data_IF_329122937463
#
_entry.id   IF_329122937463
#
_cell.length_a   1.000
_cell.length_b   1.000
_cell.length_c   1.000
_cell.angle_alpha   90.00
_cell.angle_beta   90.00
_cell.angle_gamma   90.00
#
_symmetry.space_group_name_H-M   'P 1'
#
loop_
_entity.id
_entity.type
_entity.pdbx_description
1 polymer ?
#
# COMPACT_ATOMS: atom_id res chain seq x y z
N UNK A 1 23.28 -23.52 -14.08
CA UNK A 1 22.49 -23.89 -13.34
C UNK A 1 21.06 -24.08 -13.58
N UNK A 2 20.59 -25.25 -13.30
CA UNK A 2 19.32 -25.96 -14.03
C UNK A 2 17.81 -25.31 -12.83
N UNK A 3 17.37 -24.30 -13.59
CA UNK A 3 15.81 -23.91 -12.02
C UNK A 3 14.90 -25.44 -12.55
N UNK A 4 14.31 -26.14 -11.65
CA UNK A 4 13.50 -26.84 -11.72
C UNK A 4 12.19 -26.59 -11.80
N UNK A 5 11.05 -26.83 -12.46
CA UNK A 5 9.86 -25.95 -12.14
C UNK A 5 9.52 -27.73 -11.18
N UNK A 6 8.27 -27.14 -10.60
CA UNK A 6 7.23 -28.49 -10.75
C UNK A 6 6.35 -28.28 -11.54
N UNK A 7 5.58 -29.17 -11.85
CA UNK A 7 4.05 -29.32 -12.39
C UNK A 7 3.57 -29.91 -11.44
N UNK A 8 2.04 -29.85 -11.11
CA UNK A 8 1.40 -29.93 -10.58
C UNK A 8 0.00 -30.62 -11.51
N UNK A 9 -0.40 -31.35 -11.23
CA UNK A 9 -2.10 -31.41 -12.10
C UNK A 9 -2.74 -31.22 -11.29
N UNK A 10 -4.31 -30.55 -12.14
CA UNK A 10 -5.65 -30.25 -11.80
C UNK A 10 -6.31 -31.66 -11.70
N UNK A 11 -7.00 -31.89 -10.48
CA UNK A 11 -8.09 -32.81 -9.93
C UNK A 11 -9.39 -31.77 -9.46
N UNK A 12 -10.18 -32.16 -10.38
CA UNK A 12 -11.60 -31.68 -10.32
C UNK A 12 -12.10 -32.60 -10.04
N UNK A 13 -13.25 -32.56 -8.89
CA UNK A 13 -14.14 -33.60 -8.48
C UNK A 13 -16.13 -33.10 -8.44
N UNK A 14 -16.97 -33.36 -9.07
CA UNK A 14 -17.72 -32.78 -9.12
C UNK A 14 -19.16 -32.30 -8.07
N UNK A 15 -20.08 -31.12 -8.28
CA UNK A 15 -21.15 -31.06 -7.46
C UNK A 15 -21.69 -31.80 -7.50
N UNK A 16 -22.61 -32.46 -6.39
CA UNK A 16 -24.37 -33.14 -6.19
C UNK A 16 -24.79 -32.64 -5.21
N UNK A 17 -25.94 -31.88 -5.79
CA UNK A 17 -27.15 -31.48 -5.02
C UNK A 17 -28.43 -32.78 -4.48
N UNK A 18 -28.34 -32.82 -3.09
CA UNK A 18 -29.82 -32.65 -2.88
C UNK A 18 -30.35 -32.66 -1.55
N UNK A 19 -31.72 -32.18 -1.42
CA UNK A 19 -32.66 -31.70 -0.67
C UNK A 19 -32.73 -32.99 0.19
N UNK A 20 -32.84 -33.06 1.42
CA UNK A 20 -34.32 -33.12 1.72
C UNK A 20 -34.65 -33.05 3.89
N UNK A 21 -35.65 -32.19 4.28
CA UNK A 21 -35.77 -32.26 5.50
C UNK A 21 -36.35 -33.23 6.30
N UNK A 22 -35.97 -33.63 7.59
CA UNK A 22 -36.85 -33.60 8.48
C UNK A 22 -36.96 -34.09 10.30
N UNK A 23 -37.65 -33.00 10.70
CA UNK A 23 -37.84 -33.37 12.39
C UNK A 23 -37.84 -34.53 12.99
N UNK A 24 -36.61 -34.44 13.56
CA UNK A 24 -37.41 -35.30 15.01
C UNK A 24 -36.67 -35.01 16.66
N UNK A 25 -37.61 -35.17 17.36
CA UNK A 25 -36.91 -35.00 18.69
C UNK A 25 -36.06 -36.36 19.21
N UNK A 26 -35.17 -35.97 20.80
CA UNK A 26 -35.08 -36.39 21.74
C UNK A 26 -33.93 -36.93 21.82
N UNK A 27 -33.30 -36.68 23.14
CA UNK A 27 -32.76 -37.51 24.38
C UNK A 27 -31.43 -37.32 24.73
N UNK A 28 -31.56 -36.93 25.90
CA UNK A 28 -30.19 -36.70 26.64
C UNK A 28 -29.28 -38.09 26.93
N UNK A 29 -28.01 -37.97 26.33
CA UNK A 29 -27.58 -39.18 27.41
C UNK A 29 -26.28 -38.15 27.82
N UNK A 30 -26.22 -38.31 28.87
CA UNK A 30 -24.62 -37.69 29.64
C UNK A 30 -23.65 -38.51 29.61
N UNK A 31 -23.17 -38.27 28.61
CA UNK A 31 -21.27 -39.44 28.41
C UNK A 31 -20.24 -38.73 30.00
N UNK A 32 -19.99 -39.62 31.02
CA UNK A 32 -18.73 -39.86 31.83
C UNK A 32 -17.97 -38.98 31.61
N UNK A 33 -17.42 -37.68 31.77
CA UNK A 33 -16.19 -37.23 31.64
C UNK A 33 -14.96 -38.14 31.84
N UNK A 34 -14.14 -39.33 31.43
CA UNK A 34 -13.17 -39.66 31.58
C UNK A 34 -12.23 -38.84 31.82
N UNK A 35 -11.77 -38.82 33.38
CA UNK A 35 -10.73 -38.30 34.12
C UNK A 35 -9.22 -38.73 32.93
N UNK A 36 -8.38 -37.72 32.84
CA UNK A 36 -7.23 -37.35 32.45
C UNK A 36 -6.16 -37.36 33.20
N UNK A 37 -5.33 -38.42 32.81
CA UNK A 37 -4.29 -38.33 34.20
C UNK A 37 -3.20 -37.38 34.23
N UNK A 38 -2.71 -37.13 35.79
CA UNK A 38 -2.01 -35.50 36.10
C UNK A 38 -0.21 -36.40 35.54
N UNK A 39 -0.11 -35.51 34.30
CA UNK A 39 1.31 -35.47 33.91
C UNK A 39 1.88 -34.13 32.76
N UNK A 40 2.57 -33.96 33.52
CA UNK A 40 3.07 -32.59 33.57
C UNK A 40 2.97 -30.59 33.64
N UNK A 41 2.69 -30.87 34.92
CA UNK A 41 2.10 -29.01 35.25
C UNK A 41 3.33 -28.21 35.58
N UNK A 42 4.47 -28.27 34.78
CA UNK A 42 5.50 -27.77 34.81
C UNK A 42 5.53 -26.57 33.69
N UNK A 43 5.06 -26.70 32.69
CA UNK A 43 4.91 -26.22 31.50
C UNK A 43 3.68 -25.30 31.21
N UNK A 44 2.34 -25.70 32.31
CA UNK A 44 1.04 -25.42 32.20
C UNK A 44 1.22 -24.10 33.32
N UNK A 45 2.31 -24.17 34.20
CA UNK A 45 2.05 -23.11 34.84
C UNK A 45 3.04 -21.45 34.48
N UNK A 46 4.17 -21.83 34.04
CA UNK A 46 4.54 -20.87 33.31
C UNK A 46 4.26 -19.77 32.02
N UNK A 47 3.08 -20.56 31.27
CA UNK A 47 2.80 -20.39 30.39
C UNK A 47 1.44 -19.46 31.03
N UNK A 48 0.34 -20.08 32.26
CA UNK A 48 -0.75 -19.41 32.60
C UNK A 48 -0.06 -17.93 33.15
N UNK A 49 1.11 -18.20 34.26
CA UNK A 49 1.87 -16.55 34.51
C UNK A 49 1.81 -15.77 33.23
N UNK A 50 2.65 -16.01 32.35
CA UNK A 50 2.81 -15.06 31.28
C UNK A 50 1.27 -14.55 30.44
N UNK A 51 0.16 -15.46 29.93
CA UNK A 51 -0.85 -14.94 30.13
C UNK A 51 -1.68 -13.96 30.92
N UNK A 52 -1.50 -14.45 32.03
CA UNK A 52 -1.76 -13.17 33.35
C UNK A 52 -1.17 -12.45 32.98
N UNK A 53 0.26 -11.89 33.15
CA UNK A 53 1.19 -10.72 33.22
C UNK A 53 0.32 -9.89 31.97
N UNK A 54 0.13 -11.18 30.60
CA UNK A 54 -0.81 -10.44 29.30
C UNK A 54 -1.92 -9.60 29.48
N UNK A 55 -2.68 -10.42 30.18
CA UNK A 55 -3.89 -9.57 30.26
C UNK A 55 -3.83 -8.44 31.80
N UNK A 56 -2.98 -8.43 32.43
CA UNK A 56 -2.83 -7.38 33.39
C UNK A 56 -2.40 -6.37 32.26
N UNK A 57 -0.99 -6.23 31.47
CA UNK A 57 -0.89 -5.07 30.37
C UNK A 57 -2.01 -4.46 30.40
N UNK A 58 -3.04 -5.60 29.28
CA UNK A 58 -4.40 -5.26 28.55
C UNK A 58 -5.24 -4.37 29.40
N UNK A 59 -5.29 -4.57 30.77
CA UNK A 59 -6.11 -4.07 31.44
C UNK A 59 -5.73 -2.43 31.67
N UNK A 60 -4.48 -2.56 32.12
CA UNK A 60 -3.77 -1.16 32.21
C UNK A 60 -3.67 -0.16 31.43
N UNK A 61 -3.99 -0.50 30.25
CA UNK A 61 -3.99 -0.19 28.69
C UNK A 61 -5.57 0.35 28.62
N UNK A 62 -6.38 -0.21 28.71
CA UNK A 62 -7.72 0.32 28.51
C UNK A 62 -8.06 1.07 30.05
N UNK A 63 -7.68 0.85 30.88
CA UNK A 63 -7.78 2.30 32.15
C UNK A 63 -7.14 2.98 31.55
N UNK A 64 -5.74 3.50 31.10
CA UNK A 64 -5.49 4.39 30.89
C UNK A 64 -5.58 4.84 29.67
N UNK A 65 -6.43 4.64 28.73
CA UNK A 65 -7.41 4.79 28.00
C UNK A 65 -8.53 5.45 28.16
N UNK A 66 -9.07 4.95 28.88
CA UNK A 66 -10.82 5.32 29.55
C UNK A 66 -10.21 6.53 30.33
N UNK A 67 -9.09 6.74 31.17
CA UNK A 67 -8.74 7.98 31.96
C UNK A 67 -8.56 9.49 30.98
N UNK A 68 -7.73 9.21 29.74
CA UNK A 68 -6.99 10.02 28.74
C UNK A 68 -9.11 10.52 27.97
N UNK A 69 -9.49 9.53 27.39
CA UNK A 69 -11.11 9.84 27.50
C UNK A 69 -11.90 10.51 28.40
N UNK A 70 -11.47 10.15 29.36
CA UNK A 70 -12.57 11.29 30.57
C UNK A 70 -12.15 12.65 31.23
N UNK A 71 -10.83 12.70 30.84
CA UNK A 71 -9.93 13.95 30.91
C UNK A 71 -10.45 14.84 29.65
N UNK A 72 -10.19 14.10 28.71
CA UNK A 72 -10.71 14.83 27.41
C UNK A 72 -11.97 15.50 26.85
N UNK A 73 -13.58 14.83 28.04
CA UNK A 73 -14.45 15.17 28.13
C UNK A 73 -14.82 16.52 29.00
N UNK A 74 -13.63 16.70 30.31
CA UNK A 74 -14.04 17.31 31.02
C UNK A 74 -13.14 18.67 30.80
N UNK A 75 -12.41 18.75 29.78
CA UNK A 75 -11.61 20.48 29.15
C UNK A 75 -12.77 21.12 28.55
N UNK A 76 -14.52 20.68 28.83
CA UNK A 76 -15.07 21.65 28.02
C UNK A 76 -16.32 22.34 28.63
N UNK A 77 -15.90 22.24 30.29
CA UNK A 77 -16.83 23.28 31.16
C UNK A 77 -16.27 23.80 32.00
N UNK A 78 -15.18 25.12 31.72
CA UNK A 78 -15.42 26.22 32.39
C UNK A 78 -16.95 27.12 31.68
N UNK A 79 -17.04 27.29 32.26
CA UNK A 79 -18.63 28.26 32.27
C UNK A 79 -18.00 29.68 33.18
N UNK A 80 -17.93 30.67 32.21
CA UNK A 80 -17.85 31.78 32.63
C UNK A 80 -18.63 32.49 31.99
N UNK A 81 -19.95 33.77 32.43
CA UNK A 81 -21.18 34.16 31.61
C UNK A 81 -20.35 35.36 30.60
N UNK A 82 -21.31 35.74 30.48
CA UNK A 82 -21.34 36.82 29.24
C UNK A 82 -20.70 36.67 27.59
N UNK A 83 -21.83 36.36 26.78
CA UNK A 83 -21.46 36.49 25.25
C UNK A 83 -22.45 35.90 24.35
N UNK A 84 -22.58 36.59 23.41
CA UNK A 84 -23.53 36.70 22.67
C UNK A 84 -23.82 35.08 22.08
N UNK A 85 -25.30 34.90 21.42
CA UNK A 85 -25.97 33.39 20.80
C UNK A 85 -25.35 33.05 19.68
N UNK A 86 -24.52 32.18 19.46
CA UNK A 86 -23.34 31.55 18.30
C UNK A 86 -24.70 30.68 17.67
N UNK A 87 -24.91 31.40 16.64
CA UNK A 87 -25.96 30.88 15.15
C UNK A 87 -24.91 29.48 14.92
N UNK A 88 -25.74 28.47 14.89
CA UNK A 88 -25.93 26.91 14.60
C UNK A 88 -25.22 26.62 13.11
N UNK A 89 -24.63 27.59 12.68
CA UNK A 89 -23.71 27.68 11.53
C UNK A 89 -22.38 27.39 11.06
N UNK A 90 -21.57 27.08 13.04
CA UNK A 90 -19.94 27.37 12.98
C UNK A 90 -19.45 26.14 12.72
N UNK A 91 -20.21 24.78 12.56
CA UNK A 91 -19.50 23.85 13.13
C UNK A 91 -19.14 22.72 11.76
N UNK A 92 -19.05 23.64 10.36
CA UNK A 92 -18.81 23.16 9.18
C UNK A 92 -17.37 23.75 8.89
N UNK A 93 -16.96 24.61 9.63
CA UNK A 93 -15.60 25.68 9.15
C UNK A 93 -14.14 24.43 9.50
N UNK A 94 -14.37 23.15 9.91
CA UNK A 94 -13.28 22.61 11.24
C UNK A 94 -12.85 21.40 10.05
N UNK A 95 -14.03 21.20 8.69
CA UNK A 95 -13.96 20.63 7.30
C UNK A 95 -13.16 21.19 6.15
N UNK A 96 -12.96 22.54 6.46
CA UNK A 96 -12.04 23.42 5.20
C UNK A 96 -10.68 23.47 5.53
N UNK A 97 -10.48 23.15 6.68
CA UNK A 97 -9.08 23.68 6.82
C UNK A 97 -7.80 21.74 6.23
N UNK A 98 -8.57 20.88 5.32
CA UNK A 98 -7.89 20.23 4.64
C UNK A 98 -7.25 20.97 3.27
N UNK A 99 -7.26 21.98 3.13
CA UNK A 99 -7.16 22.84 1.96
C UNK A 99 -5.75 23.99 2.47
N UNK A 100 -4.72 23.18 2.63
CA UNK A 100 -3.23 23.29 2.58
C UNK A 100 -2.98 24.69 2.59
N UNK A 101 -2.72 24.71 3.93
CA UNK A 101 -1.91 25.33 4.40
C UNK A 101 -1.01 24.65 5.07
N UNK A 102 -0.46 23.37 4.60
CA UNK A 102 0.54 22.76 5.03
C UNK A 102 2.01 23.52 4.98
N UNK A 103 1.79 24.54 6.15
CA UNK A 103 3.10 25.12 6.28
C UNK A 103 3.95 23.58 5.80
N UNK A 104 4.61 23.58 5.11
CA UNK A 104 5.79 22.60 4.90
C UNK A 104 6.77 23.09 5.76
N UNK A 105 7.33 22.38 6.97
CA UNK A 105 8.13 22.71 7.69
C UNK A 105 9.38 22.49 7.13
N UNK A 106 9.89 23.49 5.97
CA UNK A 106 10.54 23.35 5.18
C UNK A 106 11.95 23.47 6.02
N UNK A 107 12.45 21.86 6.26
CA UNK A 107 13.89 21.32 6.50
C UNK A 107 14.72 22.70 6.56
N UNK A 108 15.05 23.15 7.17
CA UNK A 108 16.43 24.56 6.76
C UNK A 108 17.43 24.34 6.47
N UNK A 109 17.81 23.04 5.15
CA UNK A 109 19.28 22.94 4.59
C UNK A 109 18.91 22.75 3.65
N UNK A 110 17.04 23.15 2.65
CA UNK A 110 17.30 23.03 1.23
C UNK A 110 17.94 24.48 0.68
N UNK A 111 18.88 24.45 -0.30
CA UNK A 111 19.48 25.33 -0.72
C UNK A 111 17.33 26.22 -1.62
N UNK A 112 17.84 27.52 -1.20
CA UNK A 112 16.67 28.44 -1.83
C UNK A 112 17.02 28.35 -3.19
N UNK A 113 16.47 27.62 -3.95
CA UNK A 113 16.38 27.75 -5.77
C UNK A 113 15.23 28.38 -6.16
N UNK A 114 15.40 29.58 -6.54
CA UNK A 114 13.56 29.83 -7.10
C UNK A 114 13.31 29.48 -8.32
N UNK A 115 11.92 29.39 -8.23
CA UNK A 115 11.18 28.79 -9.25
C UNK A 115 11.59 29.93 -10.76
N UNK A 116 11.61 29.70 -11.77
CA UNK A 116 11.57 30.48 -13.10
C UNK A 116 10.60 30.30 -13.88
N UNK A 117 10.13 31.59 -13.94
CA UNK A 117 9.20 31.93 -14.45
C UNK A 117 8.51 32.41 -15.97
N UNK A 118 7.85 31.89 -17.02
CA UNK A 118 6.46 30.58 -16.47
C UNK A 118 6.80 29.32 -16.12
N UNK A 119 5.90 28.97 -15.37
CA UNK A 119 6.38 27.70 -14.97
C UNK A 119 4.48 26.91 -14.77
N UNK A 120 4.50 25.70 -14.84
CA UNK A 120 3.63 24.68 -14.74
C UNK A 120 3.44 24.03 -13.27
N UNK A 121 2.37 23.91 -12.43
CA UNK A 121 2.58 23.27 -11.40
C UNK A 121 1.07 21.71 -11.99
N UNK A 122 1.84 20.68 -12.03
CA UNK A 122 0.83 19.64 -12.35
C UNK A 122 0.31 18.69 -11.08
N UNK A 123 -0.38 18.01 -11.15
CA UNK A 123 -1.10 17.41 -9.39
C UNK A 123 -1.15 15.78 -9.86
N UNK A 124 -0.20 15.19 -9.49
CA UNK A 124 -0.61 13.15 -9.79
C UNK A 124 -0.76 12.75 -8.38
N UNK A 125 -1.84 12.23 -8.40
CA UNK A 125 -2.20 10.92 -7.55
C UNK A 125 -1.62 9.35 -8.04
N UNK A 126 -1.16 8.67 -7.00
CA UNK A 126 -0.78 7.67 -7.12
C UNK A 126 -2.03 6.56 -6.47
N UNK A 127 -2.26 5.66 -7.23
CA UNK A 127 -2.60 4.58 -6.50
C UNK A 127 -2.05 3.29 -6.35
N UNK A 128 -3.01 2.29 -5.31
CA UNK A 128 -1.94 1.23 -5.13
C UNK A 128 -1.62 -0.30 -5.90
N UNK A 129 -0.97 -0.31 -5.92
CA UNK A 129 -0.80 -1.52 -6.83
C UNK A 129 -1.90 -2.75 -6.83
N UNK A 130 -2.15 -3.24 -5.65
CA UNK A 130 -2.90 -4.25 -5.88
C UNK A 130 -4.78 -3.91 -6.00
N UNK A 131 -5.14 -2.62 -4.70
CA UNK A 131 -6.09 -2.14 -4.94
C UNK A 131 -6.29 -0.68 -5.70
N UNK A 132 -6.50 -0.83 -6.55
CA UNK A 132 -6.74 0.06 -8.13
C UNK A 132 -7.24 1.52 -8.02
N UNK A 133 -8.53 1.29 -6.27
CA UNK A 133 -9.20 2.99 -6.49
C UNK A 133 -8.62 3.30 -4.98
N UNK A 134 -7.68 2.87 -4.23
CA UNK A 134 -6.94 3.17 -2.92
C UNK A 134 -6.06 4.41 -3.15
N UNK A 135 -5.76 6.13 -3.22
CA UNK A 135 -5.20 6.99 -3.42
C UNK A 135 -4.37 6.54 -2.12
N UNK A 136 -2.69 6.55 -2.83
CA UNK A 136 -1.61 5.76 -1.63
C UNK A 136 -0.90 7.61 -1.41
N UNK A 137 -0.81 8.35 -2.93
CA UNK A 137 0.21 9.40 -2.71
C UNK A 137 -0.70 10.35 -3.67
N UNK A 138 -0.51 11.40 -3.15
CA UNK A 138 -0.48 12.71 -4.41
C UNK A 138 0.71 13.65 -4.27
N UNK A 139 1.23 13.88 -5.13
CA UNK A 139 2.22 15.34 -5.50
C UNK A 139 1.58 16.24 -6.72
N UNK A 140 2.79 17.40 -5.97
CA UNK A 140 2.84 18.25 -6.66
C UNK A 140 4.11 18.55 -7.48
N UNK A 141 4.25 18.38 -8.68
CA UNK A 141 5.42 18.89 -9.39
C UNK A 141 5.66 19.93 -10.43
N UNK A 142 6.23 20.28 -10.40
CA UNK A 142 6.84 21.63 -11.72
C UNK A 142 7.09 20.74 -12.89
N UNK A 143 6.43 21.42 -14.39
CA UNK A 143 6.52 21.09 -15.50
C UNK A 143 8.19 21.13 -15.89
N UNK A 144 8.79 21.62 -15.52
CA UNK A 144 10.62 21.86 -15.90
C UNK A 144 11.42 20.59 -14.77
N UNK A 145 11.01 20.02 -14.16
CA UNK A 145 11.34 18.80 -13.38
C UNK A 145 11.58 17.33 -14.20
N UNK A 146 12.68 16.73 -13.86
CA UNK A 146 12.42 15.28 -14.41
C UNK A 146 11.56 14.55 -13.58
N UNK A 147 11.12 13.08 -14.92
CA UNK A 147 10.21 11.97 -14.16
C UNK A 147 11.09 11.19 -13.20
N UNK A 148 12.46 11.22 -12.85
CA UNK A 148 13.12 10.58 -11.84
C UNK A 148 12.73 11.14 -10.56
N UNK A 149 12.45 12.75 -10.24
CA UNK A 149 12.45 13.19 -8.73
C UNK A 149 11.15 12.92 -8.70
N UNK A 150 9.92 12.79 -9.09
CA UNK A 150 8.65 12.06 -8.67
C UNK A 150 9.08 10.13 -8.22
N UNK A 151 9.26 9.97 -9.47
CA UNK A 151 10.29 8.17 -9.22
C UNK A 151 10.36 8.11 -7.85
N UNK A 152 11.69 8.66 -7.45
CA UNK A 152 12.29 8.61 -6.20
C UNK A 152 11.42 9.18 -5.09
N UNK A 153 10.22 10.15 -4.95
CA UNK A 153 9.56 10.25 -3.66
C UNK A 153 8.46 9.08 -3.88
N UNK A 154 8.17 8.20 -4.55
CA UNK A 154 6.95 7.47 -4.53
C UNK A 154 7.27 6.38 -3.73
N UNK A 155 6.46 6.22 -2.51
CA UNK A 155 7.11 5.18 -1.62
C UNK A 155 6.00 4.02 -1.79
N UNK A 156 6.45 2.67 -2.22
CA UNK A 156 5.94 1.57 -2.10
C UNK A 156 6.48 0.57 -1.53
N UNK A 157 5.22 -0.42 -0.48
CA UNK A 157 5.95 -1.33 0.55
C UNK A 157 6.97 -2.80 -0.84
N UNK A 158 6.48 -3.13 -2.08
CA UNK A 158 7.80 -3.55 -2.31
C UNK A 158 8.67 -3.23 -2.52
N UNK A 159 8.89 -2.09 -2.68
CA UNK A 159 10.38 -1.47 -2.69
C UNK A 159 11.18 -1.40 -1.13
N UNK A 160 10.65 -1.25 -0.25
CA UNK A 160 11.08 -1.46 1.21
C UNK A 160 11.06 -3.52 1.45
N UNK A 161 10.25 -4.11 0.89
CA UNK A 161 10.86 -5.56 1.25
C UNK A 161 12.08 -5.47 0.30
N UNK A 162 12.19 -5.42 -0.83
CA UNK A 162 13.08 -5.64 -1.58
C UNK A 162 14.83 -4.90 -1.16
N UNK A 163 14.42 -3.76 -0.54
CA UNK A 163 15.82 -3.34 0.28
C UNK A 163 15.86 -4.31 1.57
N UNK A 164 15.49 -4.54 2.20
CA UNK A 164 15.33 -5.73 3.39
C UNK A 164 15.97 -6.86 2.94
N UNK A 165 15.50 -7.55 1.92
CA UNK A 165 16.22 -8.85 1.35
C UNK A 165 17.56 -8.44 0.29
N UNK A 166 17.78 -6.86 0.23
CA UNK A 166 19.03 -7.26 -0.90
C UNK A 166 18.82 -7.10 -1.77
N UNK A 167 17.63 -7.15 -2.58
CA UNK A 167 17.18 -7.35 -4.00
C UNK A 167 16.72 -6.13 -4.10
N UNK A 168 17.32 -5.14 -4.42
CA UNK A 168 16.56 -4.21 -4.56
C UNK A 168 16.69 -3.41 -5.77
N UNK A 169 15.95 -3.06 -6.33
CA UNK A 169 16.30 -2.80 -8.40
C UNK A 169 15.93 -1.32 -8.40
N UNK A 170 17.08 -0.37 -8.88
CA UNK A 170 16.39 0.65 -9.37
C UNK A 170 15.47 1.10 -10.46
N UNK A 171 15.70 0.31 -11.36
CA UNK A 171 14.86 -0.12 -12.48
C UNK A 171 13.60 0.12 -12.68
N UNK A 172 12.36 0.83 -13.84
CA UNK A 172 11.27 0.83 -13.38
C UNK A 172 11.41 1.73 -14.53
N UNK A 173 9.38 1.71 -14.85
CA UNK A 173 9.47 3.05 -16.10
C UNK A 173 8.34 3.55 -15.74
N UNK A 174 7.80 4.42 -16.31
CA UNK A 174 6.19 5.12 -16.59
C UNK A 174 6.07 4.78 -18.22
N UNK A 175 4.71 4.12 -18.34
CA UNK A 175 4.11 4.51 -19.68
C UNK A 175 2.66 5.66 -19.65
N UNK A 176 3.16 6.29 -20.81
CA UNK A 176 2.54 8.19 -20.57
C UNK A 176 2.00 7.83 -22.16
N UNK A 177 1.01 7.56 -22.31
CA UNK A 177 0.39 7.74 -23.80
C UNK A 177 1.28 6.24 -24.69
N UNK A 178 1.85 6.96 -25.44
CA UNK A 178 2.90 5.55 -26.56
C UNK A 178 4.07 5.82 -25.91
N UNK A 179 4.84 6.69 -24.95
CA UNK A 179 5.89 6.61 -24.39
C UNK A 179 6.62 5.97 -23.13
N UNK A 180 7.27 5.18 -23.44
CA UNK A 180 7.93 4.54 -22.23
C UNK A 180 9.29 5.49 -22.05
N UNK A 181 8.86 5.68 -20.37
CA UNK A 181 10.06 6.47 -19.83
C UNK A 181 11.02 5.54 -18.89
N UNK A 182 11.99 4.58 -19.39
CA UNK A 182 12.51 4.22 -18.52
C UNK A 182 13.41 4.71 -17.77
N UNK A 183 13.54 4.00 -16.46
CA UNK A 183 15.02 4.82 -15.36
C UNK A 183 16.30 3.98 -15.79
N UNK A 184 17.29 4.62 -16.47
CA UNK A 184 18.69 4.00 -16.59
C UNK A 184 19.60 4.44 -16.03
N UNK A 185 19.52 5.00 -14.62
CA UNK A 185 20.41 5.56 -13.94
C UNK A 185 21.34 4.57 -13.16
N UNK A 186 20.55 3.10 -12.98
CA UNK A 186 21.55 2.44 -12.15
C UNK A 186 22.25 1.37 -13.27
N UNK A 187 23.90 1.05 -12.51
CA UNK A 187 24.59 0.53 -13.50
C UNK A 187 24.44 -0.61 -14.38
N UNK A 188 23.76 -1.44 -13.28
CA UNK A 188 22.72 -2.55 -13.67
C UNK A 188 21.43 -2.71 -13.63
N UNK A 189 20.95 -1.64 -14.72
CA UNK A 189 19.50 -1.02 -15.04
C UNK A 189 18.79 -1.88 -16.10
N UNK A 190 17.75 -2.30 -15.39
CA UNK A 190 17.23 -3.39 -16.41
C UNK A 190 15.92 -2.04 -17.12
N UNK A 191 15.88 -2.30 -18.93
CA UNK A 191 15.47 -1.68 -19.97
C UNK A 191 13.89 -2.49 -19.78
N UNK A 192 12.90 -2.50 -18.98
CA UNK A 192 11.91 -3.28 -19.35
C UNK A 192 10.59 -2.47 -20.73
N UNK A 193 11.15 -1.74 -21.55
CA UNK A 193 10.41 -1.60 -22.62
C UNK A 193 11.39 -2.66 -23.49
N UNK A 194 12.51 -3.03 -23.76
CA UNK A 194 12.97 -3.58 -24.86
C UNK A 194 12.29 -4.76 -25.02
N UNK A 195 12.12 -5.85 -24.45
CA UNK A 195 11.27 -7.02 -24.45
C UNK A 195 10.06 -6.64 -24.92
N UNK A 196 9.30 -5.64 -24.99
CA UNK A 196 8.02 -5.21 -25.19
C UNK A 196 7.76 -4.56 -26.16
N UNK A 197 9.03 -4.14 -26.95
CA UNK A 197 9.23 -3.39 -28.15
C UNK A 197 9.68 -4.49 -29.38
N UNK A 198 10.82 -4.77 -29.14
CA UNK A 198 10.99 -6.04 -29.58
C UNK A 198 9.69 -7.26 -30.21
N UNK A 199 9.26 -7.60 -29.38
CA UNK A 199 7.80 -8.70 -29.57
C UNK A 199 6.86 -7.60 -30.12
N UNK A 200 6.54 -6.35 -30.35
CA UNK A 200 6.13 -5.18 -31.15
C UNK A 200 6.47 -5.44 -32.26
N UNK A 201 7.80 -5.39 -32.88
CA UNK A 201 8.43 -5.41 -34.15
C UNK A 201 8.36 -6.62 -34.84
N UNK A 202 8.50 -7.83 -33.88
CA UNK A 202 8.69 -9.22 -34.56
C UNK A 202 7.52 -10.07 -34.75
N UNK A 203 6.35 -9.57 -33.99
CA UNK A 203 5.23 -10.37 -33.50
C UNK A 203 4.02 -9.48 -34.06
N UNK A 204 4.25 -8.75 -35.48
CA UNK A 204 2.96 -7.72 -35.26
C UNK A 204 1.51 -7.83 -35.76
N UNK A 205 1.32 -8.89 -36.12
CA UNK A 205 0.20 -9.92 -36.34
C UNK A 205 -0.30 -10.29 -35.13
N UNK A 206 0.69 -11.08 -34.30
CA UNK A 206 -0.20 -11.73 -32.61
C UNK A 206 -0.37 -9.98 -32.35
N UNK A 207 0.37 -8.87 -32.51
CA UNK A 207 0.33 -7.70 -31.58
C UNK A 207 -0.96 -6.69 -32.07
N UNK A 208 -1.56 -7.16 -33.22
CA UNK A 208 -2.69 -6.63 -34.13
C UNK A 208 -3.87 -6.67 -33.07
N UNK A 209 -3.98 -8.93 -33.64
CA UNK A 209 -4.80 -9.48 -33.03
C UNK A 209 -5.26 -8.93 -31.28
N UNK A 210 -4.56 -8.80 -30.44
CA UNK A 210 -4.36 -8.12 -29.32
C UNK A 210 -5.09 -7.30 -29.11
N UNK A 211 -3.99 -5.91 -29.91
CA UNK A 211 -5.08 -4.72 -30.14
C UNK A 211 -6.35 -4.84 -30.32
N UNK A 212 -6.71 -5.34 -31.29
CA UNK A 212 -7.85 -5.46 -31.87
C UNK A 212 -8.68 -6.18 -30.34
N UNK A 213 -8.81 -7.00 -30.15
CA UNK A 213 -9.25 -7.42 -28.87
C UNK A 213 -9.43 -6.78 -27.97
N UNK A 214 -8.63 -5.75 -27.25
CA UNK A 214 -8.91 -4.95 -26.22
C UNK A 214 -9.73 -4.22 -26.70
N UNK A 215 -9.54 -3.59 -27.75
CA UNK A 215 -10.19 -2.37 -28.47
C UNK A 215 -12.17 -2.63 -28.29
N UNK A 216 -12.11 -3.90 -29.35
CA UNK A 216 -13.82 -4.34 -28.90
C UNK A 216 -14.11 -5.05 -28.00
N UNK A 217 -13.42 -5.36 -26.86
CA UNK A 217 -14.28 -6.06 -25.73
C UNK A 217 -13.47 -5.44 -23.86
N UNK A 218 -12.68 -4.89 -23.83
CA UNK A 218 -12.10 -4.50 -22.61
C UNK A 218 -12.21 -2.69 -22.27
N UNK A 219 -12.27 -2.44 -23.62
CA UNK A 219 -12.31 -0.80 -22.99
C UNK A 219 -13.78 -0.45 -23.08
N UNK A 220 -13.84 0.35 -22.01
CA UNK A 220 -15.12 1.19 -21.11
C UNK A 220 -15.55 2.09 -22.43
N UNK A 221 -16.87 2.59 -22.43
CA UNK A 221 -16.99 3.40 -23.83
C UNK A 221 -16.66 4.36 -23.61
N UNK A 222 -16.41 5.42 -22.53
CA UNK A 222 -15.83 6.69 -22.55
C UNK A 222 -14.05 6.33 -23.12
N UNK A 223 -13.50 5.68 -23.14
CA UNK A 223 -11.83 4.97 -23.58
C UNK A 223 -12.53 5.04 -25.20
N UNK A 224 -13.55 4.00 -25.48
CA UNK A 224 -13.55 3.96 -27.19
C UNK A 224 -13.90 5.25 -27.65
N UNK A 225 -14.49 6.28 -27.01
CA UNK A 225 -14.77 7.17 -27.68
C UNK A 225 -13.85 8.31 -27.76
N UNK A 226 -13.03 8.33 -27.07
CA UNK A 226 -11.95 8.48 -27.11
C UNK A 226 -10.08 8.44 -28.23
N UNK A 227 -10.65 7.56 -28.25
CA UNK A 227 -9.69 6.64 -29.27
C UNK A 227 -10.12 7.46 -30.86
N UNK A 228 -9.63 7.97 -31.60
CA UNK A 228 -9.85 8.08 -33.11
C UNK A 228 -10.30 6.92 -33.91
N UNK A 229 -11.11 6.86 -34.99
CA UNK A 229 -11.54 5.91 -35.21
C UNK A 229 -10.21 5.69 -36.19
N UNK A 230 -9.08 6.05 -36.67
CA UNK A 230 -7.74 5.60 -37.31
C UNK A 230 -7.29 5.37 -36.40
N UNK A 231 -6.98 5.08 -35.13
CA UNK A 231 -6.26 4.70 -34.05
C UNK A 231 -6.53 3.32 -33.40
N UNK A 232 -7.99 3.27 -33.83
CA UNK A 232 -8.86 1.74 -33.47
C UNK A 232 -8.35 0.65 -34.07
N UNK A 233 -7.38 1.23 -35.74
CA UNK A 233 -6.89 0.05 -36.50
C UNK A 233 -6.11 -0.47 -37.13
N UNK A 234 -5.22 0.68 -36.25
CA UNK A 234 -3.52 0.93 -36.15
C UNK A 234 -3.00 0.43 -34.58
N UNK A 235 -2.20 -0.78 -34.89
CA UNK A 235 -1.51 -0.67 -33.56
C UNK A 235 -0.54 0.72 -33.10
N UNK A 236 -0.93 0.92 -31.96
CA UNK A 236 0.10 2.48 -31.24
C UNK A 236 1.45 2.03 -31.36
N UNK A 237 2.23 3.09 -31.81
CA UNK A 237 4.00 3.49 -31.86
C UNK A 237 4.18 3.80 -30.40
N UNK A 238 4.85 2.90 -30.37
CA UNK A 238 5.34 2.89 -28.93
C UNK A 238 6.58 3.47 -29.11
N UNK A 239 7.31 4.21 -28.47
CA UNK A 239 8.43 4.83 -28.04
C UNK A 239 9.23 4.80 -26.55
N UNK A 240 10.32 4.50 -26.86
CA UNK A 240 11.34 4.23 -25.38
C UNK A 240 11.95 5.48 -25.31
N UNK A 241 12.26 6.60 -23.96
CA UNK A 241 12.88 7.25 -23.70
C UNK A 241 13.64 7.52 -22.00
N UNK A 242 14.69 8.04 -21.85
CA UNK A 242 15.53 8.05 -20.77
C UNK A 242 14.40 8.85 -19.93
N UNK A 243 14.04 8.22 -18.57
CA UNK A 243 13.48 8.82 -17.54
C UNK A 243 14.19 10.17 -17.03
N UNK A 244 15.69 10.39 -17.23
CA UNK A 244 16.56 10.96 -16.04
C UNK A 244 16.73 11.82 -17.24
N UNK A 245 16.48 12.06 -18.15
CA UNK A 245 16.29 13.30 -19.49
C UNK A 245 15.21 13.94 -19.67
N UNK A 246 14.30 13.27 -19.40
CA UNK A 246 12.71 13.91 -19.69
C UNK A 246 12.12 14.59 -19.09
N UNK A 247 11.67 15.72 -19.05
CA UNK A 247 11.09 16.24 -17.80
C UNK A 247 9.21 16.12 -18.58
N UNK A 248 8.58 16.96 -17.41
CA UNK A 248 7.20 16.58 -17.34
C UNK A 248 6.48 17.33 -19.00
N UNK A 249 7.16 18.64 -19.04
CA UNK A 249 6.49 19.27 -20.37
C UNK A 249 6.88 18.99 -21.45
N UNK A 250 7.94 17.71 -21.87
CA UNK A 250 8.13 17.25 -22.79
C UNK A 250 7.50 16.16 -23.37
N UNK A 251 6.53 15.89 -22.63
CA UNK A 251 5.25 14.56 -22.88
C UNK A 251 4.23 15.48 -22.67
N UNK A 252 3.16 14.41 -23.26
CA UNK A 252 1.36 14.71 -23.35
C UNK A 252 1.05 13.93 -22.51
N UNK A 253 0.25 14.91 -21.45
CA UNK A 253 -0.66 14.09 -20.36
C UNK A 253 -2.43 14.70 -20.59
N UNK A 254 -3.07 13.65 -20.29
CA UNK A 254 -4.25 13.75 -20.84
C UNK A 254 -5.02 14.09 -19.17
N UNK A 255 -5.52 15.36 -18.91
CA UNK A 255 -6.26 15.06 -17.53
C UNK A 255 -7.21 13.89 -16.97
N UNK A 256 -7.15 13.48 -15.70
CA UNK A 256 -7.86 12.03 -15.03
C UNK A 256 -7.86 11.62 -15.98
N UNK A 257 -6.49 10.76 -17.49
CA UNK A 257 -6.10 9.73 -17.46
C UNK A 257 -5.05 8.38 -16.89
N UNK A 258 -5.13 7.41 -16.73
CA UNK A 258 -4.64 6.67 -15.53
C UNK A 258 -2.92 6.31 -16.64
N UNK A 259 -2.38 6.35 -15.98
CA UNK A 259 -0.61 6.22 -16.56
C UNK A 259 -0.05 5.14 -15.79
N UNK A 260 0.65 4.42 -16.48
CA UNK A 260 1.17 2.78 -15.61
C UNK A 260 2.81 3.30 -15.08
N UNK A 261 2.72 3.68 -13.62
CA UNK A 261 4.38 3.17 -13.64
C UNK A 261 4.72 1.60 -13.02
N UNK A 262 5.03 1.10 -13.63
CA UNK A 262 6.23 -0.15 -13.19
C UNK A 262 7.31 -0.38 -12.40
N UNK A 263 7.74 -0.85 -11.62
CA UNK A 263 9.34 -1.34 -11.08
C UNK A 263 9.08 -2.27 -10.38
N UNK A 264 10.08 -2.97 -10.04
CA UNK A 264 10.62 -3.92 -8.99
C UNK A 264 10.02 -5.81 -9.82
N UNK A 265 10.39 -5.39 -11.39
CA UNK A 265 9.42 -6.62 -12.34
C UNK A 265 8.29 -6.53 -12.84
N UNK A 266 7.30 -6.40 -11.53
CA UNK A 266 6.15 -6.44 -11.57
C UNK A 266 4.77 -5.55 -10.98
N UNK A 267 5.83 -4.84 -9.93
CA UNK A 267 4.77 -3.77 -8.96
C UNK A 267 4.65 -2.71 -9.85
N UNK A 268 3.13 -2.75 -9.81
CA UNK A 268 2.41 -1.77 -11.07
C UNK A 268 1.42 -0.69 -10.25
N UNK A 269 1.76 0.24 -10.22
CA UNK A 269 0.75 1.25 -9.93
C UNK A 269 0.23 2.73 -11.27
N UNK A 270 -0.97 2.86 -10.50
CA UNK A 270 -1.80 3.65 -11.12
C UNK A 270 -1.35 5.32 -10.91
N UNK A 271 -0.70 6.01 -12.24
CA UNK A 271 -0.82 7.51 -11.45
C UNK A 271 -1.74 7.88 -12.65
N UNK A 272 -2.49 9.11 -12.35
CA UNK A 272 -3.48 9.69 -12.28
C UNK A 272 -2.93 11.21 -12.59
N UNK A 273 -3.39 12.21 -13.33
CA UNK A 273 -2.91 13.39 -13.92
C UNK A 273 -4.45 14.31 -13.40
N UNK A 274 -4.52 14.78 -12.14
CA UNK A 274 -5.44 15.63 -11.78
C UNK A 274 -5.68 16.66 -12.17
N UNK A 275 -4.74 17.41 -12.10
CA UNK A 275 -4.93 18.80 -12.60
C UNK A 275 -3.40 19.02 -12.78
N UNK A 276 -3.61 20.87 -13.67
CA UNK A 276 -2.37 21.16 -14.46
C UNK A 276 -3.09 22.82 -14.38
N UNK A 277 -2.11 23.72 -13.88
CA UNK A 277 -2.57 25.11 -13.75
C UNK A 277 -0.75 25.64 -13.58
N UNK A 278 -0.64 26.87 -14.22
CA UNK A 278 0.21 27.83 -13.85
C UNK A 278 0.51 27.92 -12.41
N UNK A 279 1.45 28.00 -12.29
CA UNK A 279 2.05 28.42 -10.51
C UNK A 279 1.45 29.94 -10.23
N UNK A 280 1.19 29.94 -8.91
CA UNK A 280 0.37 31.21 -8.53
C UNK A 280 1.63 31.58 -7.18
N UNK A 281 1.47 32.57 -7.15
CA UNK A 281 2.69 33.38 -6.24
C UNK A 281 2.91 33.05 -4.56
N UNK A 282 1.32 31.81 -4.22
CA UNK A 282 0.86 31.84 -3.06
C UNK A 282 1.61 30.25 -2.97
N UNK A 283 1.75 29.95 -4.29
CA UNK A 283 2.41 28.51 -4.02
C UNK A 283 3.75 28.31 -3.68
N UNK A 284 4.71 27.33 -3.57
CA UNK A 284 5.87 27.25 -2.88
C UNK A 284 6.91 28.00 -3.95
N UNK A 285 7.76 29.13 -3.70
CA UNK A 285 8.89 29.38 -4.70
C UNK A 285 9.66 28.64 -4.52
N UNK A 286 10.37 27.65 -3.98
CA UNK A 286 11.38 27.17 -4.21
C UNK A 286 11.24 25.73 -4.97
N UNK A 287 12.19 25.83 -6.04
CA UNK A 287 11.67 24.53 -6.61
C UNK A 287 12.51 23.55 -6.12
N UNK A 288 13.79 23.20 -5.01
CA UNK A 288 14.23 22.26 -4.35
C UNK A 288 13.44 21.51 -3.54
N UNK A 289 11.93 22.48 -3.00
CA UNK A 289 10.90 21.83 -2.53
C UNK A 289 10.53 20.97 -3.22
N UNK A 290 10.02 20.43 -4.32
CA UNK A 290 8.92 20.11 -5.05
C UNK A 290 10.07 18.86 -5.65
N UNK A 291 9.53 17.21 -5.98
CA UNK A 291 8.02 17.21 -5.74
C UNK A 291 7.06 17.81 -4.21
N UNK A 292 6.39 18.28 -4.10
CA UNK A 292 5.94 18.08 -2.82
C UNK A 292 5.01 16.77 -2.30
N UNK A 293 4.94 16.35 -1.33
CA UNK A 293 3.94 15.42 -1.49
C UNK A 293 2.76 15.91 -0.36
N UNK A 294 1.60 15.97 -1.03
CA UNK A 294 0.26 17.03 -0.86
C UNK A 294 -0.78 16.06 0.01
N UNK A 295 -0.64 14.61 -0.15
CA UNK A 295 -1.13 13.38 0.45
C UNK A 295 -0.34 12.03 0.43
N UNK A 296 -0.41 11.85 1.34
CA UNK A 296 -0.18 9.99 1.70
C UNK A 296 -0.82 9.72 2.91
N UNK A 297 -1.24 8.41 2.10
CA UNK A 297 -2.14 7.45 3.01
C UNK A 297 -1.33 6.93 4.27
N UNK A 298 -1.92 6.79 5.49
CA UNK A 298 -1.70 6.27 6.82
C UNK A 298 -1.41 4.36 6.51
N UNK A 299 -0.70 3.92 6.59
CA UNK A 299 0.21 2.92 7.17
C UNK A 299 -0.83 1.87 7.78
N UNK A 300 -1.65 1.21 7.31
CA UNK A 300 -2.64 0.07 8.16
C UNK A 300 -1.58 -0.97 8.70
N UNK A 301 -2.00 -0.54 10.11
CA UNK A 301 -1.13 -1.23 11.46
C UNK A 301 -1.90 -2.95 11.96
N UNK A 302 -1.18 -3.83 11.05
CA UNK A 302 -2.06 -5.27 12.52
C UNK A 302 -1.42 -5.02 13.05
N UNK A 303 -2.79 -5.11 14.42
CA UNK A 303 -2.08 -5.62 15.36
C UNK A 303 -1.72 -7.29 16.29
N UNK A 304 -0.83 -7.25 16.90
CA UNK A 304 -0.42 -8.58 17.27
C UNK A 304 -1.20 -9.43 17.90
N UNK A 305 -1.32 -10.83 17.39
CA UNK A 305 -2.84 -11.53 17.33
C UNK A 305 -3.08 -11.99 18.91
N UNK A 306 -2.06 -11.66 20.00
CA UNK A 306 -1.92 -12.63 21.46
C UNK A 306 -2.59 -11.29 21.88
N UNK A 307 -1.54 -10.34 22.36
CA UNK A 307 -2.22 -9.32 23.25
C UNK A 307 -3.15 -7.90 22.55
N UNK A 308 -3.28 -8.34 21.16
CA UNK A 308 -3.86 -7.27 20.21
C UNK A 308 -4.00 -5.48 21.31
N UNK A 309 -2.90 -5.16 21.58
CA UNK A 309 -2.16 -4.17 21.91
C UNK A 309 -1.74 -3.47 20.85
N UNK A 310 -0.07 -4.10 20.84
CA UNK A 310 0.85 -3.73 20.14
C UNK A 310 0.71 -3.68 18.71
N UNK A 311 1.19 -3.35 17.75
CA UNK A 311 1.90 -3.56 16.49
C UNK A 311 2.26 -5.13 16.01
N UNK A 312 1.79 -5.88 15.39
CA UNK A 312 2.74 -6.94 14.83
C UNK A 312 4.14 -6.48 14.20
N UNK A 313 5.29 -6.95 14.42
CA UNK A 313 6.35 -7.04 14.20
C UNK A 313 6.55 -8.33 13.41
N UNK A 314 6.12 -9.46 14.04
CA UNK A 314 6.86 -10.57 13.02
C UNK A 314 5.23 -11.61 12.80
N UNK A 315 5.70 -12.54 11.99
CA UNK A 315 4.38 -13.74 11.27
C UNK A 315 4.91 -14.54 11.31
N UNK A 316 4.73 -15.74 12.39
CA UNK A 316 4.62 -16.83 12.20
C UNK A 316 3.89 -17.92 11.48
N UNK A 317 4.68 -18.99 10.94
CA UNK A 317 3.45 -19.70 9.87
C UNK A 317 4.66 -21.27 10.91
N UNK A 318 3.09 -21.95 10.66
CA UNK A 318 3.08 -23.40 11.15
C UNK A 318 3.65 -23.41 12.87
N UNK A 319 3.65 -22.64 13.49
CA UNK A 319 3.45 -22.31 14.65
C UNK A 319 2.94 -22.88 15.59
N UNK A 320 2.67 -24.10 16.01
CA UNK A 320 1.66 -25.09 17.26
C UNK A 320 1.43 -24.13 18.47
N UNK A 321 2.03 -22.93 18.96
CA UNK A 321 1.94 -22.45 20.27
C UNK A 321 1.20 -21.29 19.70
N UNK A 322 0.96 -20.79 18.15
CA UNK A 322 0.39 -19.64 17.87
C UNK A 322 -1.51 -20.24 17.83
N UNK A 323 -2.29 -18.78 18.58
CA UNK A 323 -3.83 -19.17 18.29
C UNK A 323 -4.47 -19.24 16.65
N UNK A 324 -3.40 -19.04 15.55
CA UNK A 324 -3.98 -18.85 14.46
C UNK A 324 -2.56 -19.26 13.25
N UNK A 325 -2.66 -20.05 12.22
CA UNK A 325 -2.15 -19.71 11.42
C UNK A 325 -2.49 -19.48 9.78
N UNK A 326 -1.46 -18.19 9.62
CA UNK A 326 -0.43 -17.35 10.15
C UNK A 326 -1.01 -16.56 11.65
N UNK A 327 0.01 -16.23 12.64
CA UNK A 327 0.01 -15.69 13.31
C UNK A 327 0.86 -14.62 13.21
N UNK A 328 0.25 -13.09 13.80
CA UNK A 328 0.94 -12.21 13.95
C UNK A 328 1.69 -11.59 15.26
N UNK A 329 2.60 -11.52 15.58
CA UNK A 329 3.00 -11.58 16.68
C UNK A 329 3.81 -9.47 17.24
N UNK A 330 3.66 -9.04 18.18
CA UNK A 330 4.21 -8.09 18.72
C UNK A 330 5.72 -8.22 19.17
N UNK A 331 7.01 -7.97 19.25
CA UNK A 331 8.25 -8.32 19.59
C UNK A 331 7.99 -9.23 21.17
N UNK A 332 7.30 -8.71 22.19
CA UNK A 332 7.27 -8.82 23.38
C UNK A 332 6.27 -9.77 23.60
N UNK A 333 5.50 -10.37 22.63
CA UNK A 333 4.83 -11.51 22.83
C UNK A 333 5.25 -12.58 21.95
N UNK A 334 5.95 -12.43 21.12
CA UNK A 334 7.06 -13.10 20.63
C UNK A 334 8.18 -13.61 21.42
N UNK A 335 8.67 -13.02 21.86
CA UNK A 335 9.79 -13.53 22.83
C UNK A 335 9.62 -13.79 24.38
N UNK A 336 8.02 -13.53 24.56
CA UNK A 336 7.79 -14.31 25.88
C UNK A 336 6.95 -15.78 25.45
N UNK A 337 6.66 -16.11 24.36
CA UNK A 337 6.49 -17.50 23.84
C UNK A 337 7.18 -18.42 23.01
N UNK A 338 8.25 -17.95 22.54
CA UNK A 338 9.03 -18.68 22.29
C UNK A 338 10.73 -18.72 22.91
N UNK A 339 11.00 -17.83 23.37
CA UNK A 339 11.88 -18.12 24.31
C UNK A 339 11.96 -18.24 26.04
N UNK A 340 12.82 -19.12 26.29
CA UNK A 340 12.98 -19.30 27.74
C UNK A 340 14.20 -18.94 28.09
N UNK A 341 14.71 -18.24 28.98
CA UNK A 341 16.42 -17.95 29.53
C UNK A 341 17.61 -17.63 27.95
N UNK A 342 16.67 -16.52 27.47
CA UNK A 342 17.45 -16.14 26.07
C UNK A 342 17.20 -17.27 24.76
N UNK A 343 16.66 -18.68 25.24
CA UNK A 343 16.85 -19.64 23.95
C UNK A 343 15.96 -19.79 23.94
N UNK A 344 15.52 -20.01 22.11
CA UNK A 344 14.14 -20.88 21.45
C UNK A 344 14.37 -21.97 22.38
N UNK A 345 12.42 -22.04 22.59
CA UNK A 345 11.99 -22.99 23.13
C UNK A 345 11.45 -24.05 21.84
N UNK A 346 11.77 -23.61 20.79
CA UNK A 346 11.58 -24.68 19.56
C UNK A 346 11.64 -23.87 18.52
N UNK A 347 11.88 -24.95 17.13
CA UNK A 347 12.45 -24.37 15.95
C UNK A 347 11.34 -24.63 14.74
N UNK A 348 10.35 -25.47 15.33
CA UNK A 348 9.91 -26.30 14.02
C UNK A 348 8.53 -25.41 13.10
N UNK A 349 8.81 -24.09 13.38
CA UNK A 349 7.65 -23.24 12.40
C UNK A 349 8.78 -22.00 11.55
N UNK A 350 8.24 -21.00 10.82
CA UNK A 350 8.73 -20.46 10.45
C UNK A 350 8.46 -18.82 10.28
N UNK A 351 9.10 -17.98 10.84
CA UNK A 351 9.41 -16.75 11.39
C UNK A 351 9.89 -15.89 10.34
N UNK A 352 8.40 -14.32 10.20
CA UNK A 352 9.15 -13.65 8.88
C UNK A 352 9.08 -12.32 9.80
N UNK A 353 9.85 -10.96 9.26
CA UNK A 353 9.52 -9.53 9.38
C UNK A 353 8.42 -9.26 8.83
N UNK A 354 7.31 -8.86 9.95
CA UNK A 354 5.59 -8.30 9.10
C UNK A 354 6.03 -6.41 8.98
N UNK A 355 5.78 -6.42 7.76
CA UNK A 355 5.86 -5.12 7.33
C UNK A 355 4.36 -4.59 6.84
N UNK A 356 4.02 -2.96 7.46
CA UNK A 356 2.75 -2.91 7.27
C UNK A 356 2.59 -2.13 5.98
N UNK A 357 1.61 -2.10 5.48
CA UNK A 357 0.98 -1.64 4.08
C UNK A 357 0.41 -0.68 4.48
#
# INVERSE_FOLDING_TARGET
>A
MKAIVPSGSSNLLPLTTSDNKTNKKSSTKTKKRKRFSKKNNYFDESYIAKVEQLAKIKQKQEEDKASVRLHSFNGGTKSHESGPVIKKGDKIKSLKSASVSAKVKSSSTLDNVPVDFPETILCFEVYHNKRKFLKTQEFVVLGRQFLTEIKDKIYCLTDEIMKKVGQYETSGYFLIEDVFCNDTRGYSSIDYSKPILDWLENSKDDALEKWEYIVAGELQQKQKDLLDTEKKQQLPRFKAVNMQSTRFCDIRFRLGAGYLYCHQGDCKHVIVLRDMRLIHPEDVQNRAAYPLITFQSKLRYMKCSVCKIYRAQKITVDDKWASSNPCYFCDVCYYMLHYANGSLLYNDFSVYDYLHE
#
